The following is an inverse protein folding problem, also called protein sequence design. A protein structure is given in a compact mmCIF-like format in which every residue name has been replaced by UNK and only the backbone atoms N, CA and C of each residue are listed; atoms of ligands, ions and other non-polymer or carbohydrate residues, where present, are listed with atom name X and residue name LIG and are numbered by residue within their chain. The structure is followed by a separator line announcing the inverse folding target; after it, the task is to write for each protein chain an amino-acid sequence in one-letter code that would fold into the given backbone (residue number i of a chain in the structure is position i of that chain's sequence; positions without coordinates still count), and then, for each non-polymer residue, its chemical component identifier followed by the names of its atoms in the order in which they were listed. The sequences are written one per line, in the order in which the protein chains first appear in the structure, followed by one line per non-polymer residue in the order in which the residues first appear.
data_IF_076622469726
#
_entry.id   IF_076622469726
#
_cell.length_a   1.000
_cell.length_b   1.000
_cell.length_c   1.000
_cell.angle_alpha   90.00
_cell.angle_beta   90.00
_cell.angle_gamma   90.00
#
_symmetry.space_group_name_H-M   'P 1'
#
loop_
_entity.id
_entity.type
_entity.pdbx_description
1 polymer ?
#
# COMPACT_ATOMS: atom_id res chain seq x y z
N UNK A 1 -18.26 16.02 -40.95
CA UNK A 1 -17.37 14.90 -40.38
C UNK A 1 -17.12 15.12 -38.82
N UNK A 2 -18.29 15.04 -38.01
CA UNK A 2 -18.62 15.53 -36.91
C UNK A 2 -19.69 15.05 -35.93
N UNK A 3 -20.13 13.83 -36.38
CA UNK A 3 -21.65 13.55 -35.51
C UNK A 3 -20.93 12.10 -35.24
N UNK A 4 -19.98 11.40 -35.18
CA UNK A 4 -19.39 10.08 -34.34
C UNK A 4 -18.46 10.63 -33.35
N UNK A 5 -17.64 11.35 -33.54
CA UNK A 5 -16.68 12.49 -32.37
C UNK A 5 -17.75 12.67 -31.06
N UNK A 6 -18.66 13.27 -31.59
CA UNK A 6 -19.46 13.64 -30.04
C UNK A 6 -20.10 12.52 -29.68
N UNK A 7 -20.92 11.79 -30.52
CA UNK A 7 -21.15 10.52 -29.76
C UNK A 7 -20.31 9.84 -28.89
N UNK A 8 -19.08 9.74 -29.39
CA UNK A 8 -17.74 8.96 -28.67
C UNK A 8 -17.83 9.79 -26.95
N UNK A 9 -17.48 11.03 -27.53
CA UNK A 9 -17.12 12.01 -26.07
C UNK A 9 -18.25 11.83 -25.15
N UNK A 10 -19.31 12.16 -25.85
CA UNK A 10 -20.65 11.67 -24.93
C UNK A 10 -20.76 10.18 -23.68
N UNK A 11 -20.74 9.04 -24.61
CA UNK A 11 -20.27 8.11 -24.15
C UNK A 11 -19.48 7.91 -22.88
N UNK A 12 -18.07 8.78 -22.96
CA UNK A 12 -16.77 8.43 -22.34
C UNK A 12 -17.21 9.51 -21.17
N UNK A 13 -17.96 10.31 -20.84
CA UNK A 13 -18.56 11.44 -19.94
C UNK A 13 -19.65 10.24 -18.97
N UNK A 14 -20.29 9.55 -19.91
CA UNK A 14 -21.34 8.61 -18.89
C UNK A 14 -20.87 7.74 -17.96
N UNK A 15 -19.45 7.20 -18.74
CA UNK A 15 -18.63 6.29 -17.98
C UNK A 15 -17.66 6.90 -17.04
N UNK A 16 -17.76 7.95 -17.28
CA UNK A 16 -16.73 8.48 -15.66
C UNK A 16 -17.69 8.82 -14.98
N UNK A 17 -19.16 8.74 -14.58
CA UNK A 17 -20.03 9.16 -14.17
C UNK A 17 -20.29 7.63 -13.35
N UNK A 18 -20.21 6.64 -14.22
CA UNK A 18 -21.02 5.58 -13.71
C UNK A 18 -19.16 4.87 -13.06
N UNK A 19 -18.23 5.33 -13.12
CA UNK A 19 -17.15 4.84 -12.59
C UNK A 19 -16.82 5.76 -10.99
N UNK A 20 -17.46 7.23 -11.36
CA UNK A 20 -17.40 7.76 -9.88
C UNK A 20 -18.57 7.41 -8.98
N UNK A 21 -19.22 6.53 -9.27
CA UNK A 21 -21.04 6.36 -8.73
C UNK A 21 -20.32 4.95 -7.86
N UNK A 22 -19.56 3.90 -9.17
CA UNK A 22 -18.85 2.61 -8.43
C UNK A 22 -18.39 2.85 -7.50
N UNK A 23 -16.88 3.56 -7.45
CA UNK A 23 -15.89 4.23 -6.65
C UNK A 23 -16.85 4.30 -5.26
N UNK A 24 -17.80 5.58 -5.45
CA UNK A 24 -18.97 5.78 -3.97
C UNK A 24 -19.27 4.18 -3.43
N UNK A 25 -19.72 3.00 -4.25
CA UNK A 25 -20.14 2.31 -4.02
C UNK A 25 -19.14 0.88 -2.81
N UNK A 26 -17.97 0.65 -3.91
CA UNK A 26 -16.67 0.30 -3.54
C UNK A 26 -15.63 1.42 -2.65
N UNK A 27 -16.27 2.46 -2.18
CA UNK A 27 -15.86 2.80 -0.73
C UNK A 27 -16.35 2.67 0.00
N UNK A 28 -18.10 2.88 0.16
CA UNK A 28 -18.81 2.59 0.66
C UNK A 28 -19.13 0.84 1.47
N UNK A 29 -18.72 -0.25 0.54
CA UNK A 29 -17.95 -1.32 1.27
C UNK A 29 -17.04 -1.67 1.42
N UNK A 30 -15.94 -1.10 0.78
CA UNK A 30 -14.59 -1.05 1.69
C UNK A 30 -14.48 -0.66 3.15
N UNK A 31 -15.05 0.53 3.32
CA UNK A 31 -15.29 1.03 4.67
C UNK A 31 -16.13 0.07 5.56
N UNK A 32 -17.27 -0.65 5.17
CA UNK A 32 -17.97 -1.53 5.96
C UNK A 32 -17.08 -2.61 5.98
N UNK A 33 -16.27 -3.22 4.83
CA UNK A 33 -15.82 -4.20 5.54
C UNK A 33 -14.12 -3.39 6.07
N UNK A 34 -14.46 -3.78 7.42
CA UNK A 34 -13.02 -3.95 8.01
C UNK A 34 -11.92 -4.67 7.23
N UNK A 35 -10.93 -4.34 6.26
CA UNK A 35 -10.00 -4.77 5.81
C UNK A 35 -9.26 -5.16 6.47
N UNK A 36 -9.23 -6.25 7.51
CA UNK A 36 -7.73 -6.34 8.80
C UNK A 36 -6.88 -5.34 8.94
N UNK A 37 -7.22 -4.33 9.74
CA UNK A 37 -6.19 -3.42 10.01
C UNK A 37 -5.08 -4.20 9.60
N UNK A 38 -3.94 -3.87 9.21
CA UNK A 38 -2.54 -3.97 8.95
C UNK A 38 -2.39 -4.40 10.55
N UNK A 39 -2.43 -4.59 11.61
CA UNK A 39 -2.08 -4.60 13.46
C UNK A 39 -0.56 -5.66 13.30
N UNK A 40 0.51 -4.71 12.92
CA UNK A 40 1.83 -5.81 13.17
C UNK A 40 2.94 -5.01 14.26
N UNK A 41 3.54 -5.51 15.19
CA UNK A 41 4.55 -4.56 15.69
C UNK A 41 6.04 -4.79 15.13
N UNK A 42 7.20 -3.91 15.41
CA UNK A 42 7.73 -3.25 14.66
C UNK A 42 9.30 -4.94 14.82
N UNK A 43 9.29 -5.10 16.25
CA UNK A 43 10.09 -6.93 16.84
C UNK A 43 9.01 -7.76 15.31
N UNK A 44 8.30 -8.03 14.62
CA UNK A 44 7.61 -8.92 13.82
C UNK A 44 7.97 -8.15 12.73
N UNK A 45 7.43 -7.21 12.39
CA UNK A 45 8.09 -6.86 11.01
C UNK A 45 9.35 -7.00 11.04
N UNK A 46 10.56 -6.60 11.62
CA UNK A 46 11.53 -7.42 11.27
C UNK A 46 12.03 -8.85 11.17
N UNK A 47 11.83 -9.54 12.10
CA UNK A 47 11.44 -10.63 11.87
C UNK A 47 10.63 -11.45 9.93
N UNK A 48 9.83 -10.79 9.98
CA UNK A 48 9.27 -11.28 8.53
C UNK A 48 9.78 -10.34 7.32
N UNK A 49 11.08 -9.42 7.60
CA UNK A 49 11.41 -8.85 6.80
C UNK A 49 12.88 -9.62 6.59
N UNK A 50 13.53 -9.37 7.76
CA UNK A 50 14.97 -10.34 7.85
C UNK A 50 16.01 -9.27 7.89
N UNK A 51 14.92 -8.20 8.44
CA UNK A 51 15.53 -6.85 8.63
C UNK A 51 16.19 -6.36 10.13
N UNK A 52 16.62 -5.54 10.42
CA UNK A 52 17.12 -5.43 11.54
C UNK A 52 16.73 -4.27 12.18
N UNK A 53 16.27 -4.06 13.47
CA UNK A 53 15.74 -2.70 14.15
C UNK A 53 16.68 -2.21 15.10
N UNK A 54 17.05 -0.78 14.93
CA UNK A 54 18.05 0.07 14.80
C UNK A 54 17.57 0.41 16.25
N UNK A 55 16.43 0.77 16.76
CA UNK A 55 15.70 1.34 18.27
C UNK A 55 14.65 0.34 18.82
N UNK A 56 15.40 -0.65 20.00
CA UNK A 56 14.52 -1.24 20.23
C UNK A 56 13.69 -0.81 20.98
N UNK A 57 13.82 0.53 21.64
CA UNK A 57 12.84 0.85 22.46
C UNK A 57 11.20 1.11 22.04
N UNK A 58 11.03 1.44 20.36
CA UNK A 58 10.17 1.01 20.16
C UNK A 58 9.97 -0.35 19.24
N UNK A 59 10.46 -1.52 19.55
CA UNK A 59 9.65 -2.38 18.92
C UNK A 59 8.22 -2.99 19.67
N UNK A 60 8.25 -2.77 20.57
CA UNK A 60 6.69 -3.91 20.73
C UNK A 60 5.44 -2.64 20.67
N UNK A 61 5.99 -1.20 19.95
CA UNK A 61 5.05 -0.48 19.12
C UNK A 61 4.04 -1.59 18.14
N UNK A 62 3.17 -1.08 17.77
CA UNK A 62 2.06 -1.44 16.21
C UNK A 62 2.35 0.06 15.35
N UNK A 63 2.21 -0.46 14.23
CA UNK A 63 1.49 0.50 12.94
C UNK A 63 0.26 -0.04 12.22
N UNK A 64 -0.26 1.02 12.06
CA UNK A 64 -1.93 0.17 11.46
C UNK A 64 -1.70 0.62 10.10
N UNK A 65 -1.08 0.59 9.11
CA UNK A 65 -1.17 1.05 7.65
C UNK A 65 0.10 1.10 7.04
N UNK A 66 0.38 0.90 6.06
CA UNK A 66 1.46 0.94 5.17
C UNK A 66 1.12 2.46 3.61
N UNK A 67 2.49 2.87 4.20
CA UNK A 67 2.56 4.22 2.78
C UNK A 67 4.10 3.63 1.87
N UNK A 68 4.25 4.65 0.68
CA UNK A 68 5.41 4.16 0.18
C UNK A 68 5.31 5.35 -0.56
N UNK A 69 4.43 6.84 -0.34
CA UNK A 69 4.53 7.85 -0.12
C UNK A 69 4.54 8.93 0.93
N UNK A 70 5.48 9.48 0.66
CA UNK A 70 5.75 10.28 1.92
C UNK A 70 4.85 11.39 2.09
N UNK A 71 3.87 12.14 0.99
CA UNK A 71 2.99 13.12 1.15
C UNK A 71 1.84 12.51 1.81
N UNK A 72 1.26 10.96 1.29
CA UNK A 72 0.21 10.74 1.91
C UNK A 72 0.45 9.83 2.70
N UNK A 73 1.43 9.73 3.84
CA UNK A 73 1.78 8.72 5.02
C UNK A 73 1.09 9.66 6.08
N UNK A 74 0.32 9.08 7.44
CA UNK A 74 -0.36 9.54 8.20
C UNK A 74 0.23 8.67 9.55
N UNK A 75 -0.36 8.85 10.49
CA UNK A 75 -0.02 8.74 12.10
C UNK A 75 -0.46 7.17 12.16
N UNK A 76 0.39 6.81 12.72
CA UNK A 76 0.33 5.32 12.88
C UNK A 76 0.43 4.42 11.69
N UNK A 77 0.90 4.70 10.64
CA UNK A 77 1.67 4.20 9.21
C UNK A 77 3.43 3.74 9.56
N UNK A 78 3.66 2.66 8.85
CA UNK A 78 4.67 2.75 8.55
C UNK A 78 4.90 3.01 6.84
N UNK A 79 6.05 3.98 6.63
CA UNK A 79 6.58 4.49 6.06
C UNK A 79 7.80 3.63 5.52
N UNK A 80 7.70 2.83 3.95
CA UNK A 80 8.31 1.95 3.37
C UNK A 80 9.10 2.83 2.26
N UNK A 81 10.50 3.06 2.18
CA UNK A 81 11.85 3.39 1.31
C UNK A 81 11.65 2.30 0.14
N UNK A 82 11.11 2.81 -0.34
CA UNK A 82 11.34 1.91 -2.09
C UNK A 82 12.22 3.06 -3.52
N UNK A 83 13.16 2.17 -3.74
CA UNK A 83 13.69 2.71 -4.82
C UNK A 83 13.01 2.55 -6.29
N UNK A 84 12.88 3.65 -6.38
CA UNK A 84 12.24 3.53 -7.50
C UNK A 84 12.97 4.01 -9.22
N UNK A 85 12.61 3.78 -10.15
CA UNK A 85 13.26 4.18 -11.56
C UNK A 85 13.41 5.80 -11.29
N UNK A 86 12.81 6.79 -11.00
CA UNK A 86 13.09 8.37 -11.09
C UNK A 86 13.39 8.79 -9.89
N UNK A 87 12.81 8.13 -8.39
CA UNK A 87 12.89 9.11 -7.08
C UNK A 87 13.65 7.35 -6.06
N UNK A 88 13.87 7.97 -5.50
CA UNK A 88 14.70 7.17 -4.34
C UNK A 88 13.50 7.52 -3.34
N UNK A 89 13.03 6.16 -2.75
CA UNK A 89 12.27 6.45 -1.32
C UNK A 89 12.80 7.17 0.11
N UNK A 90 14.24 6.45 -0.05
CA UNK A 90 15.20 7.14 1.39
C UNK A 90 15.06 8.77 1.54
N UNK A 91 14.64 9.53 0.58
CA UNK A 91 15.39 10.88 0.22
C UNK A 91 14.00 11.56 1.03
N UNK A 92 13.03 10.68 1.05
CA UNK A 92 11.59 11.36 1.49
C UNK A 92 11.62 10.51 3.11
N UNK A 93 12.33 9.97 3.61
CA UNK A 93 12.23 9.63 5.41
C UNK A 93 12.09 10.33 5.96
N UNK A 94 12.55 11.95 5.87
CA UNK A 94 12.42 12.98 7.15
C UNK A 94 10.86 13.68 6.66
N UNK A 95 10.40 13.50 5.21
CA UNK A 95 9.24 13.99 5.23
C UNK A 95 8.28 13.12 5.96
N UNK A 96 8.71 11.61 5.59
CA UNK A 96 7.35 10.62 6.31
C UNK A 96 7.12 10.31 7.62
N UNK A 97 8.77 11.17 8.75
CA UNK A 97 8.62 11.34 10.25
C UNK A 97 7.68 12.58 10.28
N UNK A 98 7.86 14.05 9.56
CA UNK A 98 7.31 14.71 10.41
C UNK A 98 5.91 14.36 9.85
N UNK A 99 5.25 13.75 9.09
CA UNK A 99 4.38 13.84 8.58
C UNK A 99 3.21 12.78 9.42
N UNK A 100 4.13 12.01 10.64
CA UNK A 100 3.92 11.48 11.86
C UNK A 100 3.67 9.21 11.53
N UNK A 101 4.61 9.66 10.55
CA UNK A 101 5.25 7.99 10.29
C UNK A 101 5.53 7.47 11.91
N UNK A 102 4.99 6.18 12.42
CA UNK A 102 5.17 5.39 13.44
C UNK A 102 6.47 4.58 13.36
N UNK A 103 6.85 4.19 12.12
CA UNK A 103 8.26 4.00 11.62
C UNK A 103 8.44 3.73 10.25
N UNK A 104 9.49 3.45 9.96
CA UNK A 104 10.34 3.64 8.57
C UNK A 104 11.02 1.87 8.17
N UNK A 105 10.80 1.50 7.43
CA UNK A 105 11.63 0.35 6.40
C UNK A 105 12.39 1.10 5.28
N UNK A 106 13.69 1.13 6.04
CA UNK A 106 15.12 1.57 4.71
C UNK A 106 15.72 0.39 4.32
N UNK A 107 16.70 0.92 3.52
CA UNK A 107 17.79 -0.19 2.83
C UNK A 107 19.16 0.21 3.58
N UNK A 108 19.57 -0.64 4.39
CA UNK A 108 21.28 -0.71 4.94
C UNK A 108 21.97 -0.14 4.94
N UNK A 109 21.77 -0.13 3.11
CA UNK A 109 22.95 0.84 2.54
C UNK A 109 22.75 2.43 2.35
N UNK A 110 21.76 2.69 3.32
CA UNK A 110 21.22 4.50 3.19
C UNK A 110 22.09 4.79 4.60
N UNK A 111 22.72 5.64 4.82
CA UNK A 111 23.98 6.21 5.31
C UNK A 111 23.22 7.01 6.31
N UNK A 112 21.91 7.55 6.69
CA UNK A 112 21.30 8.16 7.37
C UNK A 112 19.67 7.48 8.34
N UNK A 113 20.12 6.25 9.09
CA UNK A 113 19.08 5.69 9.99
C UNK A 113 19.39 6.10 11.03
N UNK A 114 20.36 6.60 11.29
CA UNK A 114 21.41 6.50 13.08
C UNK A 114 20.37 8.07 13.88
N UNK A 115 20.23 8.69 12.55
CA UNK A 115 19.00 10.43 13.49
C UNK A 115 17.65 10.00 13.57
N UNK A 116 17.33 9.09 13.21
CA UNK A 116 15.84 8.92 13.21
C UNK A 116 15.41 8.24 14.87
N UNK A 117 15.18 8.97 15.91
CA UNK A 117 15.29 8.57 16.96
C UNK A 117 13.75 8.22 17.39
N UNK A 118 13.00 9.21 17.43
CA UNK A 118 11.74 9.41 17.58
C UNK A 118 10.57 8.02 17.37
N UNK A 119 11.04 7.15 16.19
CA UNK A 119 9.95 6.16 15.30
C UNK A 119 11.22 4.90 15.13
N UNK A 120 9.92 3.47 15.24
CA UNK A 120 10.91 2.41 14.73
C UNK A 120 11.58 2.53 13.36
N UNK A 121 12.53 2.20 13.27
CA UNK A 121 13.61 1.92 12.13
C UNK A 121 13.60 0.24 11.67
N UNK A 122 13.13 -0.44 10.55
CA UNK A 122 13.22 -1.46 10.21
C UNK A 122 14.78 -1.52 9.26
N UNK A 123 15.97 -1.73 9.14
CA UNK A 123 16.61 -1.89 8.25
C UNK A 123 16.79 -2.98 7.40
N UNK A 124 16.94 -3.12 5.95
CA UNK A 124 16.79 -4.42 5.46
C UNK A 124 17.80 -4.36 4.32
N UNK A 125 17.77 -5.49 3.48
CA UNK A 125 18.97 -5.74 2.11
C UNK A 125 18.12 -4.77 1.45
N UNK A 126 17.34 -5.00 0.96
CA UNK A 126 16.30 -5.10 -0.06
C UNK A 126 14.88 -4.20 0.64
N UNK A 127 14.77 -3.14 0.16
CA UNK A 127 13.33 -1.93 0.34
C UNK A 127 12.40 -3.10 -0.74
N UNK A 128 12.27 -3.25 -1.47
CA UNK A 128 11.24 -4.27 -2.31
C UNK A 128 10.84 -5.74 -2.33
N UNK A 129 12.03 -6.58 -1.94
CA UNK A 129 11.86 -7.82 -1.29
C UNK A 129 11.37 -8.03 -0.23
N UNK A 130 11.52 -6.71 1.01
CA UNK A 130 10.76 -6.95 2.31
C UNK A 130 9.76 -6.78 2.40
N UNK A 131 9.10 -5.51 1.21
CA UNK A 131 7.39 -4.94 1.38
C UNK A 131 7.08 -6.69 0.63
N UNK A 132 7.57 -7.35 -0.33
CA UNK A 132 6.80 -9.06 -0.67
C UNK A 132 6.87 -9.59 -0.24
N UNK A 133 7.94 -9.83 1.13
CA UNK A 133 7.88 -10.68 2.26
C UNK A 133 6.53 -10.12 3.15
N UNK A 134 6.60 -9.07 3.74
CA UNK A 134 5.16 -8.32 4.17
C UNK A 134 4.25 -8.75 3.31
N UNK A 135 3.85 -8.57 2.08
CA UNK A 135 2.64 -8.79 1.57
C UNK A 135 2.20 -10.07 1.40
N UNK A 136 3.08 -11.60 1.10
CA UNK A 136 3.00 -12.39 1.42
C UNK A 136 2.76 -13.40 2.74
N UNK A 137 3.71 -12.73 4.02
CA UNK A 137 2.91 -13.48 5.43
C UNK A 137 1.11 -12.05 5.69
N UNK A 138 1.10 -11.38 4.63
CA UNK A 138 -0.58 -11.53 4.82
C UNK A 138 -1.63 -12.07 4.15
N UNK A 139 -1.07 -12.91 2.64
CA UNK A 139 -1.51 -13.21 2.19
C UNK A 139 -1.65 -15.00 2.63
N UNK A 140 -0.54 -14.92 3.51
CA UNK A 140 -0.68 -16.66 3.76
C UNK A 140 -2.02 -16.97 4.92
N UNK A 141 -1.52 -15.63 6.08
CA UNK A 141 -2.51 -15.33 7.18
C UNK A 141 -4.03 -15.18 6.49
N UNK A 142 -4.38 -14.83 5.57
CA UNK A 142 -5.38 -14.49 5.70
C UNK A 142 -6.44 -15.47 5.01
N UNK A 143 -7.35 -15.43 5.87
CA UNK A 143 -8.44 -16.26 5.25
C UNK A 143 -9.35 -16.15 3.71
N UNK A 144 -9.23 -15.23 3.47
CA UNK A 144 -10.06 -14.81 2.33
C UNK A 144 -9.40 -15.56 0.81
N UNK A 145 -10.40 -15.70 0.36
CA UNK A 145 -10.03 -17.00 -1.62
C UNK A 145 -9.58 -15.63 -1.88
N UNK A 146 -8.61 -16.42 -2.94
CA UNK A 146 -7.50 -14.82 -4.00
C UNK A 146 -8.00 -15.81 -5.21
N UNK A 147 -8.22 -14.57 -6.22
CA UNK A 147 -8.38 -14.88 -7.62
C UNK A 147 -7.46 -13.85 -7.98
N UNK A 148 -6.68 -14.59 -9.59
CA UNK A 148 -5.74 -13.28 -9.99
C UNK A 148 -6.21 -13.53 -11.68
N UNK A 149 -6.54 -11.97 -12.02
CA UNK A 149 -6.87 -12.34 -13.36
C UNK A 149 -5.45 -11.65 -14.11
N UNK A 150 -5.06 -12.67 -15.16
CA UNK A 150 -4.24 -11.72 -15.98
C UNK A 150 -4.59 -11.72 -17.15
N UNK A 151 -3.69 -11.08 -18.16
CA UNK A 151 -4.15 -10.67 -19.66
C UNK A 151 -3.69 -9.83 -20.73
N UNK A 152 -3.72 -9.58 -21.41
CA UNK A 152 -3.09 -8.56 -22.42
C UNK A 152 -4.18 -7.58 -22.24
N UNK A 153 -5.79 -7.72 -22.55
CA UNK A 153 -6.28 -7.24 -22.68
C UNK A 153 -7.54 -7.23 -21.47
N UNK A 154 -8.82 -6.51 -21.28
CA UNK A 154 -10.25 -6.97 -20.61
C UNK A 154 -9.62 -7.22 -18.76
N UNK A 155 -8.64 -7.30 -18.17
CA UNK A 155 -8.35 -7.18 -16.84
C UNK A 155 -9.07 -6.38 -15.71
N UNK A 156 -9.17 -5.53 -16.04
CA UNK A 156 -10.65 -4.50 -15.57
C UNK A 156 -11.33 -4.82 -15.59
N UNK A 157 -12.51 -5.22 -16.85
CA UNK A 157 -14.10 -5.37 -16.83
C UNK A 157 -13.70 -6.53 -16.41
N UNK A 158 -13.25 -7.63 -16.88
CA UNK A 158 -13.35 -9.00 -15.42
C UNK A 158 -13.29 -9.09 -14.30
N UNK A 159 -12.12 -8.59 -13.72
CA UNK A 159 -12.09 -7.98 -12.22
C UNK A 159 -13.57 -7.86 -11.76
N UNK A 160 -13.98 -6.50 -12.82
CA UNK A 160 -15.20 -6.03 -12.11
C UNK A 160 -16.50 -6.62 -12.07
N UNK A 161 -16.47 -7.56 -12.82
CA UNK A 161 -17.64 -8.43 -13.38
C UNK A 161 -17.31 -9.70 -12.16
N UNK A 162 -16.53 -10.52 -11.89
CA UNK A 162 -15.95 -11.05 -10.98
C UNK A 162 -16.61 -10.37 -10.00
N UNK A 163 -16.67 -9.36 -9.15
CA UNK A 163 -16.50 -8.33 -8.08
C UNK A 163 -18.26 -8.46 -7.99
N UNK A 164 -18.74 -8.23 -8.98
CA UNK A 164 -20.44 -7.95 -8.68
C UNK A 164 -21.01 -9.54 -8.50
N UNK A 165 -20.37 -10.47 -9.37
CA UNK A 165 -20.94 -11.69 -9.20
C UNK A 165 -20.55 -12.31 -7.87
N UNK A 166 -19.23 -11.98 -7.18
CA UNK A 166 -19.47 -12.82 -5.56
C UNK A 166 -19.79 -11.93 -4.75
N UNK A 167 -19.92 -10.27 -5.07
CA UNK A 167 -20.51 -9.62 -4.02
C UNK A 167 -22.65 -9.54 -3.76
N UNK A 168 -23.04 -10.37 -4.67
CA UNK A 168 -24.59 -10.52 -4.67
C UNK A 168 -24.66 -11.20 -3.84
N UNK A 169 -24.03 -12.41 -2.93
CA UNK A 169 -24.39 -13.31 -2.51
C UNK A 169 -24.06 -12.85 -1.15
#
# INVERSE_FOLDING_TARGET
MDLRLKAMKSRRAGLSETYQSAEGGLRSVISRLEIGMISLRFDQLAAITGGTLYNTGNASRSFRGVSIDSRSTKANELFFAIRGVRNDGHDFIDQAVQKGASGIVAELTYPKLDHIEDVAVVAVHNSHEAMIKLAKYYRETSRARFVAITGSNGKTTTKELAFRLISTV
#
